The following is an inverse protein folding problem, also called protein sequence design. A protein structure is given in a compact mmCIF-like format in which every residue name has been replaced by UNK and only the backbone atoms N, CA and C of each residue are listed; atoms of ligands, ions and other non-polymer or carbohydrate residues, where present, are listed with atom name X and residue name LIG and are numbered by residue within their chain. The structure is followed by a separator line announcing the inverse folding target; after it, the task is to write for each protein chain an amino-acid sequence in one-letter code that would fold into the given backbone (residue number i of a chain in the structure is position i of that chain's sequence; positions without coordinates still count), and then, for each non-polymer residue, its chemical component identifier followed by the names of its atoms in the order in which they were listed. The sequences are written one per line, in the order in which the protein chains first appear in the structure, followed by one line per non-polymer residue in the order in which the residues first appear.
data_IF_149895774869
#
_entry.id   IF_149895774869
#
_cell.length_a   1.000
_cell.length_b   1.000
_cell.length_c   1.000
_cell.angle_alpha   90.00
_cell.angle_beta   90.00
_cell.angle_gamma   90.00
#
_symmetry.space_group_name_H-M   'P 1'
#
loop_
_entity.id
_entity.type
_entity.pdbx_description
1 polymer ?
#
# COMPACT_ATOMS: atom_id res chain seq x y z
N UNK A 1 -19.95 -59.25 -42.87
CA UNK A 1 -19.12 -59.30 -42.23
C UNK A 1 -18.78 -57.89 -42.20
N UNK A 2 -18.22 -57.95 -40.85
CA UNK A 2 -17.28 -56.91 -40.27
C UNK A 2 -17.47 -55.16 -40.90
N UNK A 3 -17.98 -54.28 -39.78
CA UNK A 3 -17.53 -53.25 -38.66
C UNK A 3 -16.45 -52.79 -38.59
N UNK A 4 -16.39 -51.46 -39.19
CA UNK A 4 -15.36 -50.20 -38.23
C UNK A 4 -15.59 -49.12 -37.92
N UNK A 5 -16.37 -48.29 -37.55
CA UNK A 5 -16.21 -47.19 -36.35
C UNK A 5 -15.24 -46.16 -37.08
N UNK A 6 -15.80 -44.77 -36.88
CA UNK A 6 -15.47 -43.44 -36.10
C UNK A 6 -15.46 -42.44 -36.66
N UNK A 7 -16.70 -41.75 -36.23
CA UNK A 7 -17.54 -40.80 -34.92
C UNK A 7 -16.96 -39.29 -35.24
N UNK A 8 -17.68 -38.51 -35.83
CA UNK A 8 -17.88 -37.45 -35.99
C UNK A 8 -17.58 -36.80 -34.96
N UNK A 9 -16.54 -35.82 -35.43
CA UNK A 9 -15.80 -34.87 -34.06
C UNK A 9 -16.44 -33.67 -34.49
N UNK A 10 -17.37 -33.48 -33.37
CA UNK A 10 -18.34 -32.11 -32.98
C UNK A 10 -17.19 -31.05 -32.35
N UNK A 11 -16.90 -29.89 -32.70
CA UNK A 11 -15.68 -29.10 -32.34
C UNK A 11 -16.94 -28.03 -30.93
N UNK A 12 -16.48 -28.61 -29.60
CA UNK A 12 -17.57 -28.44 -28.80
C UNK A 12 -16.94 -27.09 -28.34
N UNK A 13 -17.74 -25.39 -28.95
CA UNK A 13 -17.40 -24.60 -28.38
C UNK A 13 -17.68 -24.21 -26.89
N UNK A 14 -16.73 -24.28 -26.08
CA UNK A 14 -17.27 -24.15 -24.99
C UNK A 14 -16.52 -22.75 -24.34
N UNK A 15 -18.20 -21.96 -23.89
CA UNK A 15 -18.50 -20.71 -23.76
C UNK A 15 -17.81 -20.77 -22.31
N UNK A 16 -16.54 -19.68 -22.24
CA UNK A 16 -15.96 -19.55 -20.56
C UNK A 16 -16.93 -18.53 -20.33
N UNK A 17 -17.89 -19.13 -19.09
CA UNK A 17 -18.69 -18.15 -18.45
C UNK A 17 -17.89 -17.53 -18.11
N UNK A 18 -18.15 -15.85 -17.85
CA UNK A 18 -17.18 -14.73 -17.06
C UNK A 18 -16.94 -15.26 -15.70
N UNK A 19 -15.70 -15.32 -15.40
CA UNK A 19 -15.46 -15.30 -13.88
C UNK A 19 -15.92 -13.90 -13.31
N UNK A 20 -16.80 -13.77 -12.65
CA UNK A 20 -16.97 -12.51 -12.05
C UNK A 20 -15.62 -12.61 -11.17
N UNK A 21 -15.04 -11.16 -11.54
CA UNK A 21 -13.89 -10.94 -10.58
C UNK A 21 -13.89 -11.18 -8.99
N UNK A 22 -13.60 -12.27 -8.29
CA UNK A 22 -13.91 -12.06 -6.79
C UNK A 22 -13.12 -11.24 -6.72
N UNK A 23 -13.82 -9.85 -5.73
CA UNK A 23 -13.05 -8.90 -5.18
C UNK A 23 -12.27 -9.16 -4.48
N UNK A 24 -10.94 -9.30 -4.42
CA UNK A 24 -10.51 -10.38 -3.11
C UNK A 24 -10.07 -8.94 -2.26
N UNK A 25 -10.38 -10.08 -1.18
CA UNK A 25 -11.06 -9.84 0.58
C UNK A 25 -9.90 -8.60 1.12
N UNK A 26 -11.16 -7.78 1.30
CA UNK A 26 -10.33 -6.42 1.87
C UNK A 26 -9.14 -6.47 3.35
N UNK A 27 -8.02 -5.95 3.43
CA UNK A 27 -7.29 -5.53 4.72
C UNK A 27 -7.71 -4.58 4.67
N UNK A 28 -8.85 -3.88 5.10
CA UNK A 28 -8.84 -2.40 5.47
C UNK A 28 -8.16 -2.16 7.21
N UNK A 29 -7.61 -3.72 7.37
CA UNK A 29 -6.75 -3.53 8.63
C UNK A 29 -5.50 -2.69 8.93
N UNK A 30 -5.47 -2.19 10.07
CA UNK A 30 -4.59 -0.95 10.17
C UNK A 30 -2.94 -1.61 10.71
N UNK A 31 -2.24 -2.16 9.53
CA UNK A 31 -1.07 -2.58 9.49
C UNK A 31 0.07 -1.76 9.74
N UNK A 32 0.79 -1.75 10.60
CA UNK A 32 1.81 -0.76 10.67
C UNK A 32 3.07 -1.27 10.75
N UNK A 33 4.20 -1.01 9.77
CA UNK A 33 5.70 -1.56 9.71
C UNK A 33 6.58 -0.14 10.25
N UNK A 34 7.89 -1.18 11.76
CA UNK A 34 8.66 -0.42 11.90
C UNK A 34 10.08 -1.15 11.33
N UNK A 35 10.72 -0.39 10.74
CA UNK A 35 12.09 -0.42 9.64
C UNK A 35 13.16 -0.09 10.95
N UNK A 36 14.00 -0.63 11.16
CA UNK A 36 14.92 -0.41 11.79
C UNK A 36 15.99 -0.17 10.91
N UNK A 37 16.93 1.72 10.82
CA UNK A 37 17.87 1.85 9.86
C UNK A 37 19.20 2.23 10.85
N UNK A 38 19.39 1.69 11.78
CA UNK A 38 20.34 1.66 12.68
C UNK A 38 21.19 0.86 13.16
N UNK A 39 21.18 -0.52 12.47
CA UNK A 39 20.93 -2.19 13.18
C UNK A 39 20.69 -2.53 14.50
N UNK A 40 19.87 -1.83 15.09
CA UNK A 40 19.42 -2.31 16.54
C UNK A 40 18.66 -3.22 16.75
N UNK A 41 18.72 -4.12 17.68
CA UNK A 41 17.92 -5.31 18.09
C UNK A 41 16.46 -5.36 17.56
N UNK A 42 16.04 -6.16 17.04
CA UNK A 42 14.44 -5.39 17.24
C UNK A 42 13.70 -5.82 18.15
N UNK A 43 14.37 -6.93 19.21
CA UNK A 43 13.78 -6.59 20.53
C UNK A 43 13.71 -5.11 21.22
N UNK A 44 14.50 -4.25 21.25
CA UNK A 44 15.28 -2.99 21.45
C UNK A 44 13.93 -2.19 20.43
N UNK A 45 13.14 -2.47 19.84
CA UNK A 45 12.01 -1.79 18.67
C UNK A 45 10.64 -1.77 19.23
N UNK A 46 10.92 -3.41 19.66
CA UNK A 46 9.16 -3.76 20.07
C UNK A 46 9.20 -3.22 21.66
N UNK A 47 10.59 -3.23 22.29
CA UNK A 47 10.21 -2.11 23.55
C UNK A 47 9.94 -0.78 23.72
N UNK A 48 10.56 -0.37 22.75
CA UNK A 48 10.63 1.26 22.37
C UNK A 48 9.24 1.20 21.68
N UNK A 49 8.35 0.62 21.21
CA UNK A 49 6.82 0.88 20.57
C UNK A 49 6.33 0.37 21.84
N UNK A 50 6.33 -0.62 22.48
CA UNK A 50 5.52 -1.01 23.82
C UNK A 50 5.43 0.13 24.60
N UNK A 51 6.29 0.84 24.79
CA UNK A 51 6.62 1.66 26.00
C UNK A 51 6.20 2.99 25.42
N UNK A 52 5.73 3.06 24.64
CA UNK A 52 5.64 4.47 23.82
C UNK A 52 4.06 4.39 23.68
N UNK A 53 3.62 3.34 23.27
CA UNK A 53 2.15 2.80 22.90
C UNK A 53 1.09 2.54 24.44
N UNK A 54 0.25 3.56 24.71
CA UNK A 54 -0.58 3.43 25.48
C UNK A 54 -1.78 2.74 24.45
N UNK A 55 -1.86 1.44 24.54
CA UNK A 55 -3.35 0.96 23.52
C UNK A 55 -4.31 1.69 24.07
N UNK A 56 -4.73 2.23 25.89
CA UNK A 56 -5.86 2.89 26.13
C UNK A 56 -6.04 3.93 25.56
N UNK A 57 -5.47 4.62 25.48
CA UNK A 57 -5.05 5.95 24.66
C UNK A 57 -5.82 5.87 23.24
N UNK A 58 -4.81 4.98 22.51
CA UNK A 58 -5.55 5.28 21.05
C UNK A 58 -7.14 4.37 21.08
N UNK A 59 -7.63 3.59 21.97
CA UNK A 59 -8.74 3.22 22.20
C UNK A 59 -8.77 1.97 21.47
N UNK A 60 -7.41 1.08 21.34
CA UNK A 60 -7.45 -0.04 20.78
C UNK A 60 -7.48 -1.12 21.76
N UNK A 61 -8.46 -1.97 21.66
CA UNK A 61 -8.63 -3.18 22.76
C UNK A 61 -7.47 -4.33 22.64
N UNK A 62 -7.21 -5.06 21.38
CA UNK A 62 -6.22 -5.66 20.96
C UNK A 62 -5.06 -5.45 19.91
N UNK A 63 -4.21 -5.79 20.00
CA UNK A 63 -2.75 -5.17 18.66
C UNK A 63 -1.74 -6.77 18.25
N UNK A 64 -1.82 -7.27 17.86
CA UNK A 64 -0.46 -7.80 17.23
C UNK A 64 0.50 -7.94 17.04
N UNK A 65 1.56 -7.93 17.62
CA UNK A 65 3.07 -7.79 16.86
C UNK A 65 4.21 -8.89 16.77
N UNK A 66 4.59 -8.57 15.16
CA UNK A 66 5.08 -9.82 14.50
C UNK A 66 6.66 -9.08 13.88
N UNK A 67 7.29 -9.92 14.03
CA UNK A 67 9.16 -9.64 13.71
C UNK A 67 9.31 -9.94 12.15
N UNK A 68 9.34 -9.22 11.22
CA UNK A 68 9.54 -9.57 9.95
C UNK A 68 11.22 -10.07 9.72
N UNK A 69 11.49 -11.17 8.63
CA UNK A 69 12.34 -11.68 7.93
C UNK A 69 13.60 -11.00 7.89
N UNK A 70 13.22 -9.42 7.76
CA UNK A 70 14.45 -8.66 7.11
C UNK A 70 14.28 -7.70 8.46
N UNK A 71 14.29 -7.98 9.64
CA UNK A 71 14.69 -7.53 11.26
C UNK A 71 13.54 -6.23 11.81
N UNK A 72 12.52 -6.42 10.91
CA UNK A 72 11.89 -4.77 11.20
C UNK A 72 10.67 -6.17 12.04
N UNK A 73 9.22 -5.04 12.31
CA UNK A 73 8.05 -5.13 13.26
C UNK A 73 6.86 -4.66 12.42
N UNK A 74 6.47 -5.78 12.34
CA UNK A 74 4.67 -5.47 11.80
C UNK A 74 3.92 -5.35 13.44
N UNK A 75 3.21 -4.31 13.16
CA UNK A 75 2.18 -3.74 14.07
C UNK A 75 0.76 -4.07 13.50
N UNK A 76 -0.13 -5.09 14.14
CA UNK A 76 -1.52 -5.09 13.31
C UNK A 76 -2.19 -4.94 14.03
N UNK A 77 -3.65 -4.01 13.79
CA UNK A 77 -4.72 -3.41 15.00
C UNK A 77 -5.72 -3.96 13.69
N UNK A 78 -6.46 -5.01 14.75
CA UNK A 78 -7.49 -5.46 13.98
C UNK A 78 -8.22 -4.73 13.12
N UNK A 79 -9.29 -5.25 12.24
CA UNK A 79 -10.26 -4.82 11.18
C UNK A 79 -11.18 -3.74 11.66
N UNK A 80 -11.61 -4.23 12.96
CA UNK A 80 -12.35 -3.41 13.83
C UNK A 80 -12.12 -2.39 14.68
N UNK A 81 -11.02 -2.19 14.19
CA UNK A 81 -10.61 -1.11 15.13
C UNK A 81 -10.25 -0.03 14.13
N UNK A 82 -10.94 1.19 13.61
CA UNK A 82 -11.43 2.05 11.88
C UNK A 82 -9.67 2.34 12.12
N UNK A 83 -9.34 2.18 10.69
CA UNK A 83 -8.18 3.17 10.37
C UNK A 83 -7.61 4.27 10.24
N UNK A 84 -8.32 5.30 10.72
CA UNK A 84 -7.85 6.40 12.21
C UNK A 84 -7.27 5.84 13.53
N UNK A 85 -7.68 4.89 13.43
CA UNK A 85 -7.00 4.47 15.04
C UNK A 85 -5.73 3.97 14.97
N UNK A 86 -5.22 3.23 13.86
CA UNK A 86 -3.94 3.05 13.21
C UNK A 86 -3.19 4.12 12.70
N UNK A 87 -3.72 5.30 11.80
CA UNK A 87 -2.71 6.79 11.87
C UNK A 87 -2.95 7.29 12.72
N UNK A 88 -4.18 7.38 13.66
CA UNK A 88 -3.10 7.73 15.26
C UNK A 88 -1.85 7.16 16.00
N UNK A 89 -2.35 5.59 16.14
CA UNK A 89 -1.27 4.90 16.26
C UNK A 89 0.03 5.28 15.72
N UNK A 90 0.21 5.01 14.52
CA UNK A 90 1.66 5.30 13.56
C UNK A 90 1.89 6.71 13.66
N UNK A 91 1.03 8.00 14.05
CA UNK A 91 1.29 9.26 14.48
C UNK A 91 2.62 9.02 15.49
N UNK A 92 1.61 8.34 17.18
CA UNK A 92 2.63 8.37 18.41
C UNK A 92 3.59 7.75 17.90
N UNK A 93 3.85 6.63 17.63
CA UNK A 93 4.95 5.76 17.21
C UNK A 93 6.19 6.97 16.32
N UNK A 94 5.83 7.61 15.31
CA UNK A 94 6.17 8.46 14.34
C UNK A 94 6.94 9.47 15.36
N UNK A 95 6.24 10.16 16.78
CA UNK A 95 6.43 11.29 17.45
C UNK A 95 7.66 10.78 18.83
N UNK A 96 7.13 9.38 19.07
CA UNK A 96 7.71 8.86 20.09
C UNK A 96 9.30 8.17 19.68
N UNK A 97 9.55 8.00 18.61
CA UNK A 97 10.66 6.89 17.91
C UNK A 97 11.83 8.14 17.55
N UNK A 98 12.73 7.84 17.44
CA UNK A 98 13.68 8.89 16.91
C UNK A 98 13.65 8.56 15.02
N UNK A 99 13.62 9.62 14.53
CA UNK A 99 13.21 9.11 12.45
C UNK A 99 14.45 8.60 11.64
N UNK A 100 15.47 8.73 12.32
CA UNK A 100 16.84 8.61 12.17
C UNK A 100 17.20 7.19 12.72
N UNK A 101 16.33 6.25 13.46
CA UNK A 101 17.04 5.31 13.56
C UNK A 101 15.68 4.20 13.44
N UNK A 102 14.46 4.69 13.30
CA UNK A 102 13.22 3.67 13.15
C UNK A 102 12.40 4.68 12.46
N UNK A 103 12.03 3.64 11.24
CA UNK A 103 10.89 4.28 10.10
C UNK A 103 9.93 3.54 10.69
N UNK A 104 8.89 4.40 10.62
CA UNK A 104 7.54 4.07 10.92
C UNK A 104 6.78 4.14 9.90
N UNK A 105 6.11 2.93 9.14
CA UNK A 105 5.56 2.87 7.78
C UNK A 105 4.06 2.51 8.01
N UNK A 106 2.79 2.94 7.72
CA UNK A 106 1.50 2.49 7.47
C UNK A 106 0.90 1.93 6.36
N UNK A 107 1.09 1.11 5.50
CA UNK A 107 0.90 0.46 4.28
C UNK A 107 -0.60 0.41 4.24
N UNK A 108 -0.69 1.11 2.93
CA UNK A 108 -2.31 1.64 2.68
C UNK A 108 -2.47 0.70 1.38
N UNK A 109 -3.83 0.49 0.80
CA UNK A 109 -3.70 -0.14 -0.58
C UNK A 109 -3.34 0.84 -1.31
N UNK A 110 -2.65 0.74 -2.46
CA UNK A 110 -1.98 1.57 -3.40
C UNK A 110 -3.32 1.49 -4.30
N UNK A 111 -3.50 2.97 -5.49
CA UNK A 111 -3.81 3.21 -7.18
C UNK A 111 -3.09 3.41 -7.66
N UNK A 112 -3.24 3.30 -8.85
CA UNK A 112 -2.07 4.14 -9.76
C UNK A 112 -2.85 4.65 -11.08
N UNK A 113 -2.14 5.97 -11.28
CA UNK A 113 -3.02 6.47 -12.32
C UNK A 113 -2.11 7.35 -13.52
N UNK A 114 -2.65 7.59 -14.69
CA UNK A 114 -1.76 7.98 -15.37
C UNK A 114 -2.29 9.81 -16.06
N UNK A 115 -1.26 10.79 -15.80
CA UNK A 115 -1.46 11.88 -16.13
C UNK A 115 -1.02 12.11 -17.34
N UNK A 116 -1.45 12.63 -18.52
CA UNK A 116 -1.07 13.19 -19.72
C UNK A 116 -1.49 14.48 -19.83
N UNK A 117 -0.63 15.30 -20.90
CA UNK A 117 -0.42 16.44 -21.37
C UNK A 117 0.25 17.09 -20.23
N UNK A 118 1.39 17.29 -19.67
CA UNK A 118 1.94 17.58 -18.35
C UNK A 118 3.24 18.39 -19.57
N UNK A 119 3.90 19.68 -19.03
CA UNK A 119 4.79 20.16 -19.77
C UNK A 119 6.26 19.01 -19.69
N UNK A 120 7.13 18.84 -20.51
CA UNK A 120 8.30 18.19 -20.51
C UNK A 120 9.24 18.55 -19.63
N UNK A 121 9.33 19.89 -19.29
CA UNK A 121 10.27 20.18 -18.44
C UNK A 121 9.57 20.70 -16.97
N UNK A 122 8.26 20.45 -16.95
CA UNK A 122 7.96 19.97 -15.53
C UNK A 122 8.74 19.31 -14.33
N UNK A 123 8.78 19.80 -13.16
CA UNK A 123 9.41 19.17 -12.27
C UNK A 123 8.41 18.15 -11.37
N UNK A 124 9.13 17.31 -10.92
CA UNK A 124 7.84 15.96 -10.15
C UNK A 124 7.68 16.68 -8.99
N UNK A 125 7.96 17.79 -8.55
CA UNK A 125 7.38 18.65 -7.26
C UNK A 125 6.08 19.41 -7.68
N UNK A 126 6.38 19.92 -8.84
CA UNK A 126 5.37 20.87 -9.49
C UNK A 126 4.25 19.98 -9.29
N UNK A 127 4.01 18.59 -10.04
CA UNK A 127 3.03 17.82 -9.73
C UNK A 127 2.38 17.47 -9.40
N UNK A 128 3.75 17.18 -7.79
CA UNK A 128 3.14 16.70 -6.60
C UNK A 128 2.31 16.79 -5.60
N UNK A 129 2.98 18.65 -6.00
CA UNK A 129 2.55 19.53 -4.68
C UNK A 129 0.87 19.66 -4.82
N UNK A 130 0.24 20.20 -6.21
CA UNK A 130 -0.99 20.46 -6.08
C UNK A 130 -2.02 18.83 -6.14
N UNK A 131 -1.19 17.75 -6.41
CA UNK A 131 -1.89 16.01 -6.19
C UNK A 131 -2.27 16.42 -4.81
N UNK A 132 -1.09 16.01 -3.76
CA UNK A 132 -1.07 16.00 -2.42
C UNK A 132 -2.08 16.95 -1.48
N UNK A 133 -2.22 18.44 -2.45
CA UNK A 133 -3.34 19.37 -1.93
C UNK A 133 -4.33 18.81 -2.07
N UNK A 134 -4.98 18.50 -3.32
CA UNK A 134 -6.11 18.04 -3.96
C UNK A 134 -6.75 16.81 -2.78
N UNK A 135 -5.76 15.49 -3.19
CA UNK A 135 -6.30 14.45 -2.29
C UNK A 135 -6.06 14.47 -0.45
N UNK A 136 -5.33 15.33 0.11
CA UNK A 136 -4.62 15.55 1.33
C UNK A 136 -4.15 14.49 1.88
N UNK A 137 -3.43 13.97 0.79
CA UNK A 137 -2.12 12.53 0.78
C UNK A 137 -1.16 13.26 1.22
N UNK A 138 -0.14 12.61 2.29
CA UNK A 138 1.03 12.86 2.67
C UNK A 138 1.80 13.20 1.39
N UNK A 139 2.87 14.00 1.33
CA UNK A 139 4.13 13.54 -0.17
C UNK A 139 4.45 12.57 -0.49
N UNK A 140 4.72 11.92 0.83
CA UNK A 140 5.63 10.76 1.25
C UNK A 140 4.91 9.54 0.10
N UNK A 141 3.45 9.65 0.27
CA UNK A 141 2.77 8.73 0.12
C UNK A 141 2.40 8.21 -1.17
N UNK A 142 2.58 10.01 -1.99
CA UNK A 142 2.53 9.87 -3.86
C UNK A 142 3.87 9.63 -4.04
N UNK A 143 4.03 8.71 -5.12
CA UNK A 143 5.22 8.52 -5.81
C UNK A 143 4.97 8.81 -7.70
N UNK A 144 5.82 9.25 -7.96
CA UNK A 144 5.80 9.76 -9.39
C UNK A 144 6.83 8.89 -10.10
N UNK A 145 6.55 8.71 -11.09
CA UNK A 145 7.53 8.46 -12.30
C UNK A 145 7.80 8.75 -13.02
N UNK A 146 9.05 8.95 -13.75
CA UNK A 146 9.63 9.69 -15.11
C UNK A 146 8.72 10.41 -15.95
N UNK A 147 8.71 11.71 -15.87
CA UNK A 147 7.84 12.21 -16.96
C UNK A 147 8.45 11.81 -18.47
N UNK A 148 7.96 10.92 -18.78
CA UNK A 148 7.84 10.42 -20.51
C UNK A 148 7.42 11.41 -21.67
N UNK A 149 8.30 11.65 -22.88
CA UNK A 149 7.54 12.73 -23.47
C UNK A 149 6.52 12.32 -24.74
N UNK A 150 5.54 12.63 -24.90
CA UNK A 150 4.92 11.92 -25.93
C UNK A 150 4.64 12.48 -27.12
N UNK A 151 4.16 11.44 -28.30
CA UNK A 151 4.52 12.05 -29.34
C UNK A 151 3.61 13.61 -29.90
N UNK A 152 2.70 14.00 -28.94
CA UNK A 152 2.14 15.70 -28.79
C UNK A 152 2.95 16.95 -28.52
N UNK A 153 4.52 16.41 -28.42
CA UNK A 153 5.16 17.29 -27.51
C UNK A 153 5.15 17.45 -26.51
N UNK A 154 4.05 17.23 -25.70
CA UNK A 154 4.18 16.97 -24.28
C UNK A 154 4.49 15.65 -23.17
N UNK A 155 4.15 15.94 -21.99
CA UNK A 155 4.91 14.54 -21.39
C UNK A 155 4.01 13.88 -20.11
N UNK A 156 3.86 12.80 -19.99
CA UNK A 156 3.24 11.96 -19.27
C UNK A 156 3.85 11.19 -18.73
N UNK A 157 3.12 11.27 -17.02
CA UNK A 157 3.56 10.76 -15.80
C UNK A 157 2.76 9.44 -15.47
N UNK A 158 3.45 8.51 -14.80
CA UNK A 158 2.44 7.48 -13.68
C UNK A 158 2.53 8.13 -12.45
N UNK A 159 1.78 8.01 -11.97
CA UNK A 159 1.53 8.38 -9.98
C UNK A 159 0.70 7.00 -9.71
N UNK A 160 1.17 6.57 -8.47
CA UNK A 160 1.18 6.00 -7.43
C UNK A 160 0.91 6.27 -6.04
N UNK A 161 -0.30 6.33 -5.81
CA UNK A 161 -0.78 6.70 -4.56
C UNK A 161 -1.84 5.94 -3.39
N UNK A 162 -2.52 6.43 -2.35
CA UNK A 162 -3.19 5.67 -1.53
C UNK A 162 -4.94 5.35 -2.74
N UNK A 163 -5.18 4.35 -2.29
CA UNK A 163 -6.38 3.88 -3.01
C UNK A 163 -7.72 4.41 -2.40
N UNK A 164 -8.30 5.50 -3.02
CA UNK A 164 -9.39 6.28 -2.38
C UNK A 164 -9.32 7.43 -1.18
N UNK A 165 -8.02 8.29 -1.73
CA UNK A 165 -8.35 9.69 -1.73
C UNK A 165 -8.48 10.39 -2.63
#
# INVERSE_FOLDING_TARGET
MADRRKAKKKKNIRKRKGAEKKHSAKPTSGTITLTDKSGQSCAEILAAARNSVSLAEVGISTMRMRKTITGGVILEVPEDQERKKAAALAACLTRALDPNKVRVVTPFRAAEAGESMIDVSATKEEIRNPLTKESGCKPEDVRLGEIRPARNGLGSVWIRGPAGA
#
